data_IF_479654659803
#
_entry.id   IF_479654659803
#
_cell.length_a   1.000
_cell.length_b   1.000
_cell.length_c   1.000
_cell.angle_alpha   90.00
_cell.angle_beta   90.00
_cell.angle_gamma   90.00
#
_symmetry.space_group_name_H-M   'P 1'
#
loop_
_entity.id
_entity.type
_entity.pdbx_description
1 polymer ?
#
# COMPACT_ATOMS: atom_id res chain seq x y z
N UNK A 1 11.35 22.46 -10.40
CA UNK A 1 10.02 20.84 -10.68
C UNK A 1 11.09 20.07 -11.81
N UNK A 2 11.03 18.97 -11.28
CA UNK A 2 11.31 18.27 -12.71
C UNK A 2 9.71 17.70 -13.39
N UNK A 3 8.94 17.64 -14.76
CA UNK A 3 8.15 17.47 -15.10
C UNK A 3 8.06 15.53 -15.13
N UNK A 4 9.64 15.04 -15.31
CA UNK A 4 9.38 13.71 -14.92
C UNK A 4 8.95 13.33 -13.37
N UNK A 5 9.15 13.94 -12.64
CA UNK A 5 9.02 13.31 -11.35
C UNK A 5 7.02 13.35 -10.83
N UNK A 6 6.38 14.69 -11.62
CA UNK A 6 5.05 14.37 -11.14
C UNK A 6 4.36 13.46 -12.43
N UNK A 7 5.27 12.76 -13.57
CA UNK A 7 5.08 12.11 -14.83
C UNK A 7 4.97 10.53 -13.91
N UNK A 8 6.37 10.66 -13.15
CA UNK A 8 6.42 8.97 -12.53
C UNK A 8 5.12 8.58 -11.10
N UNK A 9 4.69 9.94 -10.59
CA UNK A 9 3.58 9.33 -9.59
C UNK A 9 2.52 9.12 -10.30
N UNK A 10 1.77 9.73 -11.85
CA UNK A 10 1.01 9.65 -12.25
C UNK A 10 0.85 8.47 -12.89
N UNK A 11 2.14 7.97 -13.78
CA UNK A 11 2.16 6.82 -14.38
C UNK A 11 2.21 5.62 -13.32
N UNK A 12 3.05 5.58 -12.07
CA UNK A 12 3.07 4.95 -10.92
C UNK A 12 1.28 4.64 -10.79
N UNK A 13 0.93 5.77 -10.25
CA UNK A 13 -0.88 5.73 -9.90
C UNK A 13 -1.66 4.98 -11.01
N UNK A 14 -1.17 5.36 -12.26
CA UNK A 14 -2.01 4.61 -13.16
C UNK A 14 -1.95 2.89 -13.59
N UNK A 15 -0.53 2.63 -13.21
CA UNK A 15 -0.07 1.45 -13.75
C UNK A 15 -0.67 0.60 -12.12
N UNK A 16 -0.35 1.45 -11.14
CA UNK A 16 -1.08 0.45 -9.70
C UNK A 16 -2.42 0.80 -9.79
N UNK A 17 -3.53 1.10 -10.11
CA UNK A 17 -4.69 1.60 -10.47
C UNK A 17 -5.05 0.13 -11.38
N UNK A 18 -4.11 0.05 -12.53
CA UNK A 18 -4.63 -1.10 -13.19
C UNK A 18 -4.47 -2.38 -13.22
N UNK A 19 -3.41 -2.68 -12.06
CA UNK A 19 -3.32 -3.70 -12.07
C UNK A 19 -4.30 -4.52 -10.80
N UNK A 20 -5.08 -3.97 -10.71
CA UNK A 20 -6.65 -4.21 -9.68
C UNK A 20 -6.98 -5.50 -10.90
N UNK A 21 -7.38 -5.63 -11.83
CA UNK A 21 -8.11 -5.92 -12.94
C UNK A 21 -7.40 -6.98 -13.49
N UNK A 22 -5.75 -7.33 -13.36
CA UNK A 22 -4.92 -8.18 -13.71
C UNK A 22 -4.97 -9.66 -12.82
N UNK A 23 -4.62 -10.61 -12.90
CA UNK A 23 -3.97 -11.69 -12.28
C UNK A 23 -3.23 -11.68 -11.42
N UNK A 24 -3.10 -11.38 -9.83
CA UNK A 24 -2.04 -11.15 -8.95
C UNK A 24 -1.15 -12.97 -8.69
N UNK A 25 -2.18 -13.77 -8.93
CA UNK A 25 -0.85 -14.65 -8.26
C UNK A 25 -1.67 -16.09 -8.63
N UNK A 26 -1.19 -16.88 -8.76
CA UNK A 26 -1.74 -18.36 -9.29
C UNK A 26 -0.91 -19.80 -8.31
N UNK A 27 -1.55 -20.78 -8.27
CA UNK A 27 -0.66 -21.66 -7.80
C UNK A 27 -1.42 -23.21 -7.05
N UNK A 28 -0.66 -24.27 -6.60
CA UNK A 28 -1.76 -25.02 -5.59
C UNK A 28 -2.49 -24.49 -4.42
N UNK A 29 -1.66 -23.33 -3.90
CA UNK A 29 -2.58 -22.40 -2.94
C UNK A 29 -3.79 -21.67 -3.00
N UNK A 30 -4.47 -21.88 -4.42
CA UNK A 30 -5.46 -20.86 -5.44
C UNK A 30 -6.42 -21.66 -4.99
N UNK A 31 -7.47 -21.63 -4.38
CA UNK A 31 -9.01 -22.72 -4.31
C UNK A 31 -9.82 -22.46 -4.77
N UNK A 32 -9.60 -21.22 -5.19
CA UNK A 32 -10.59 -20.77 -6.67
C UNK A 32 -10.48 -20.97 -8.09
N UNK A 33 -11.68 -21.04 -8.41
CA UNK A 33 -11.95 -21.59 -10.43
C UNK A 33 -11.33 -20.70 -11.48
N UNK A 34 -11.19 -19.45 -11.06
CA UNK A 34 -10.07 -18.50 -11.64
C UNK A 34 -9.64 -17.72 -10.34
N UNK A 35 -8.30 -17.87 -11.15
CA UNK A 35 -7.12 -17.12 -10.25
C UNK A 35 -7.18 -15.36 -9.91
N UNK A 36 -7.19 -15.41 -8.41
CA UNK A 36 -7.79 -14.37 -8.06
C UNK A 36 -6.70 -12.98 -8.43
N UNK A 37 -7.68 -11.56 -8.45
CA UNK A 37 -7.08 -10.43 -9.37
C UNK A 37 -6.53 -9.93 -7.98
N UNK A 38 -5.50 -8.15 -7.95
CA UNK A 38 -5.45 -8.21 -6.47
C UNK A 38 -6.45 -7.64 -5.36
N UNK A 39 -7.24 -6.70 -6.41
CA UNK A 39 -8.06 -6.54 -5.78
C UNK A 39 -9.51 -7.51 -4.90
N UNK A 40 -9.39 -8.95 -5.18
CA UNK A 40 -9.93 -10.12 -4.77
C UNK A 40 -8.94 -10.63 -3.54
N UNK A 41 -7.80 -10.32 -3.91
CA UNK A 41 -6.60 -10.75 -2.69
C UNK A 41 -6.58 -9.61 -1.29
N UNK A 42 -7.00 -8.40 -2.04
CA UNK A 42 -6.81 -7.12 -0.66
C UNK A 42 -7.84 -7.43 0.39
N UNK A 43 -9.50 -7.58 -0.65
CA UNK A 43 -10.84 -7.47 0.41
C UNK A 43 -10.51 -9.03 1.14
N UNK A 44 -10.26 -9.90 0.56
CA UNK A 44 -9.96 -11.54 1.42
C UNK A 44 -9.19 -11.34 2.51
N UNK A 45 -7.81 -10.85 2.30
CA UNK A 45 -6.97 -10.36 3.39
C UNK A 45 -7.50 -9.29 4.21
N UNK A 46 -7.96 -8.33 3.96
CA UNK A 46 -8.58 -7.47 4.70
C UNK A 46 -9.85 -7.75 5.46
N UNK A 47 -10.89 -8.54 5.22
CA UNK A 47 -12.06 -9.42 5.72
C UNK A 47 -11.48 -10.21 6.55
N UNK A 48 -10.69 -11.17 6.20
CA UNK A 48 -10.34 -12.21 6.89
C UNK A 48 -9.80 -11.63 8.26
N UNK A 49 -8.73 -11.24 8.08
CA UNK A 49 -7.87 -10.06 9.57
C UNK A 49 -9.23 -9.77 10.30
N UNK A 50 -10.15 -8.70 10.01
CA UNK A 50 -11.20 -8.26 10.53
C UNK A 50 -11.91 -9.34 11.36
N UNK A 51 -11.99 -10.30 11.17
CA UNK A 51 -13.32 -11.21 11.28
C UNK A 51 -12.35 -11.86 11.94
N UNK A 52 -11.10 -12.60 11.83
CA UNK A 52 -10.15 -13.23 13.10
C UNK A 52 -10.14 -12.30 14.08
N UNK A 53 -9.44 -11.16 13.89
CA UNK A 53 -9.34 -10.59 15.25
C UNK A 53 -10.57 -10.43 16.10
N UNK A 54 -11.51 -10.25 15.95
CA UNK A 54 -12.96 -10.09 16.80
C UNK A 54 -13.33 -11.43 17.56
N UNK A 55 -12.19 -12.50 16.83
CA UNK A 55 -12.69 -13.83 17.56
C UNK A 55 -11.52 -14.06 18.88
N UNK A 56 -10.55 -13.29 18.39
CA UNK A 56 -9.20 -13.82 19.83
C UNK A 56 -9.36 -12.90 20.76
N UNK A 57 -9.44 -12.91 21.71
CA UNK A 57 -8.58 -11.78 23.45
C UNK A 57 -7.52 -11.62 22.42
N UNK A 58 -6.78 -10.07 23.06
CA UNK A 58 -5.70 -9.81 22.92
C UNK A 58 -4.80 -10.35 23.28
N UNK A 59 -4.83 -11.11 24.40
CA UNK A 59 -3.82 -12.27 25.04
C UNK A 59 -3.21 -12.87 24.11
N UNK A 60 -4.06 -13.52 23.53
CA UNK A 60 -3.87 -14.84 22.69
C UNK A 60 -3.39 -14.17 21.40
N UNK A 61 -3.42 -13.23 21.41
CA UNK A 61 -3.30 -12.50 19.52
C UNK A 61 -1.44 -12.24 19.85
N UNK A 62 -1.53 -11.51 20.65
CA UNK A 62 -0.07 -11.85 21.13
C UNK A 62 1.05 -13.06 20.99
N UNK A 63 0.07 -13.59 21.91
CA UNK A 63 1.58 -15.15 21.78
C UNK A 63 1.54 -15.90 20.31
N UNK A 64 0.10 -15.60 19.57
CA UNK A 64 0.79 -16.24 18.63
C UNK A 64 0.79 -15.26 17.28
N UNK A 65 1.30 -14.27 17.92
CA UNK A 65 1.77 -13.13 16.38
C UNK A 65 2.90 -13.69 15.57
N UNK A 66 2.99 -15.22 14.85
CA UNK A 66 3.72 -15.49 14.08
C UNK A 66 4.21 -14.55 12.59
N UNK A 67 5.50 -14.68 12.25
CA UNK A 67 5.67 -14.24 10.95
C UNK A 67 4.49 -14.35 9.94
N UNK A 68 4.29 -14.89 9.88
CA UNK A 68 2.50 -15.81 9.06
C UNK A 68 2.07 -15.14 8.85
N UNK A 69 1.49 -15.12 10.31
CA UNK A 69 -0.11 -13.78 10.76
C UNK A 69 0.29 -12.20 10.02
N UNK A 70 1.35 -11.84 10.42
CA UNK A 70 1.91 -10.51 10.33
C UNK A 70 2.19 -10.26 8.65
N UNK A 71 2.73 -11.90 8.26
CA UNK A 71 2.27 -11.36 6.83
C UNK A 71 1.17 -11.55 6.43
N UNK A 72 0.24 -12.40 6.17
CA UNK A 72 -0.82 -11.92 5.99
C UNK A 72 -1.59 -10.79 5.91
N UNK A 73 -1.85 -10.32 7.41
CA UNK A 73 -2.38 -9.14 7.59
C UNK A 73 -1.67 -7.67 6.47
N UNK A 74 -0.45 -7.65 6.47
CA UNK A 74 -0.12 -6.69 5.86
C UNK A 74 -0.10 -6.71 4.41
N UNK A 75 -0.64 -7.60 3.16
CA UNK A 75 -1.46 -8.21 2.51
C UNK A 75 -2.88 -7.29 2.42
N UNK A 76 -3.47 -7.41 3.36
CA UNK A 76 -5.07 -6.79 3.72
C UNK A 76 -4.45 -5.25 3.46
N UNK A 77 -3.63 -4.85 4.64
CA UNK A 77 -3.37 -3.42 4.65
C UNK A 77 -2.35 -2.66 3.84
N UNK A 78 -1.51 -2.39 3.07
CA UNK A 78 -0.52 -2.51 2.26
C UNK A 78 -1.54 -1.33 1.37
N UNK A 79 -2.55 -1.96 0.94
CA UNK A 79 -3.49 -0.98 -0.38
C UNK A 79 -4.07 0.62 0.77
N UNK A 80 -4.43 0.59 1.97
CA UNK A 80 -5.05 1.67 2.77
C UNK A 80 -3.79 2.09 3.39
N UNK A 81 -2.56 1.78 3.58
CA UNK A 81 -0.99 2.38 4.16
C UNK A 81 -0.77 3.37 2.87
N UNK A 82 -0.90 2.71 1.90
CA UNK A 82 -0.28 3.35 0.68
C UNK A 82 -0.81 4.75 0.07
N UNK A 83 -2.35 4.33 0.30
CA UNK A 83 -3.22 5.63 0.01
C UNK A 83 -3.14 6.83 1.13
N UNK A 84 -3.24 6.57 2.19
CA UNK A 84 -2.32 7.21 3.43
C UNK A 84 -1.06 7.81 2.97
N UNK A 85 -0.04 7.27 2.53
CA UNK A 85 1.34 7.38 2.13
C UNK A 85 0.95 8.69 0.57
N UNK A 86 0.42 8.48 -0.42
CA UNK A 86 0.12 9.19 -1.54
C UNK A 86 -0.42 10.19 -0.94
N UNK A 87 -1.59 10.15 -0.09
CA UNK A 87 -2.02 11.67 0.19
C UNK A 87 -1.10 12.57 1.20
N UNK A 88 -0.10 12.08 1.98
CA UNK A 88 0.59 12.30 2.61
C UNK A 88 1.87 12.96 1.86
N UNK A 89 2.23 12.32 0.54
CA UNK A 89 2.93 12.89 -0.32
C UNK A 89 2.49 14.12 -1.47
N UNK A 90 1.46 14.25 -1.55
CA UNK A 90 0.45 15.21 -2.27
C UNK A 90 -0.05 16.52 -1.66
N UNK A 91 -0.16 16.17 0.22
CA UNK A 91 -0.02 17.45 1.00
C UNK A 91 1.36 18.31 1.23
N UNK A 92 2.37 17.36 1.21
CA UNK A 92 3.67 17.41 2.02
C UNK A 92 3.86 18.47 3.14
N UNK A 93 2.89 18.47 4.09
CA UNK A 93 2.72 19.18 5.15
C UNK A 93 4.04 18.63 6.02
N UNK A 94 4.28 17.28 6.23
CA UNK A 94 5.19 16.62 6.91
C UNK A 94 6.48 15.68 6.63
N UNK A 95 7.19 16.47 6.12
CA UNK A 95 8.26 15.42 5.11
C UNK A 95 8.96 14.52 6.06
N UNK A 96 9.20 14.10 7.41
CA UNK A 96 9.37 13.00 7.88
C UNK A 96 8.57 12.08 7.89
N UNK A 97 7.17 12.30 8.94
CA UNK A 97 6.05 11.22 8.13
C UNK A 97 6.14 10.46 6.79
N UNK A 98 5.82 11.60 5.81
CA UNK A 98 5.88 10.79 3.98
C UNK A 98 7.28 9.70 4.32
N UNK A 99 8.41 9.85 4.76
CA UNK A 99 9.32 8.87 5.13
C UNK A 99 9.52 7.78 5.83
N UNK A 100 8.92 7.94 6.74
CA UNK A 100 8.50 6.94 7.81
C UNK A 100 7.06 5.73 7.35
N UNK A 101 6.78 6.23 6.04
CA UNK A 101 4.98 5.71 5.81
C UNK A 101 5.41 4.97 4.41
N UNK A 102 6.84 5.38 3.92
CA UNK A 102 7.37 5.07 2.31
C UNK A 102 8.11 4.20 2.95
N UNK A 103 9.06 4.00 3.95
CA UNK A 103 9.83 2.90 4.43
C UNK A 103 8.68 1.54 4.43
N UNK A 104 7.35 2.16 5.63
CA UNK A 104 6.65 1.10 6.21
C UNK A 104 6.17 0.38 5.10
N UNK A 105 5.57 1.07 3.75
CA UNK A 105 5.22 0.70 2.34
C UNK A 105 6.18 -0.68 2.14
N UNK A 106 7.09 0.05 1.79
CA UNK A 106 8.26 -1.01 1.60
C UNK A 106 8.14 -2.11 1.98
N UNK A 107 8.18 -2.13 3.64
CA UNK A 107 7.87 -3.51 4.08
C UNK A 107 7.22 -4.24 3.87
N UNK A 108 6.06 -3.57 3.87
CA UNK A 108 4.89 -4.56 3.99
C UNK A 108 5.05 -5.18 2.22
N UNK A 109 5.86 -4.57 1.36
CA UNK A 109 5.65 -5.01 0.05
C UNK A 109 6.59 -6.13 0.10
N UNK A 110 7.83 -6.76 1.08
CA UNK A 110 8.72 -7.51 1.37
C UNK A 110 7.93 -8.51 2.40
N UNK A 111 6.89 -8.21 3.54
CA UNK A 111 6.10 -8.79 3.62
C UNK A 111 4.99 -9.47 2.84
N UNK A 112 4.13 -9.12 2.06
CA UNK A 112 3.51 -9.28 0.84
C UNK A 112 3.75 -10.89 0.37
N UNK A 113 5.54 -10.41 0.00
CA UNK A 113 6.03 -11.49 -0.74
C UNK A 113 6.49 -12.62 0.20
N UNK A 114 6.60 -12.80 1.42
CA UNK A 114 6.28 -13.55 2.07
C UNK A 114 5.47 -14.41 2.64
N UNK A 115 3.92 -13.51 2.63
CA UNK A 115 2.63 -14.05 2.72
C UNK A 115 2.60 -15.22 1.50
N UNK A 116 3.49 -15.12 0.21
CA UNK A 116 3.05 -15.49 -0.69
C UNK A 116 3.79 -17.43 -0.64
N UNK A 117 4.75 -16.93 -0.25
CA UNK A 117 5.64 -18.23 0.46
C UNK A 117 4.87 -19.08 1.11
N UNK A 118 4.54 -18.40 1.62
CA UNK A 118 3.58 -19.41 3.23
C UNK A 118 2.32 -20.06 2.60
N UNK A 119 2.08 -19.23 1.36
CA UNK A 119 0.31 -19.44 0.57
C UNK A 119 0.76 -20.62 -0.56
N UNK A 120 2.06 -20.88 -0.87
CA UNK A 120 2.38 -21.79 -1.79
C UNK A 120 2.08 -21.32 -3.14
N UNK A 121 1.84 -19.71 -3.52
CA UNK A 121 1.43 -18.83 -4.64
C UNK A 121 2.65 -18.64 -5.41
N UNK A 122 2.54 -18.07 -6.79
CA UNK A 122 3.65 -17.61 -7.21
C UNK A 122 2.86 -16.51 -8.06
N UNK A 123 3.74 -15.36 -7.96
CA UNK A 123 3.13 -14.07 -8.40
C UNK A 123 3.19 -13.86 -9.81
N UNK A 124 1.81 -13.43 -10.52
CA UNK A 124 1.66 -13.24 -11.73
C UNK A 124 1.88 -11.69 -12.07
N UNK A 125 1.28 -11.20 -13.57
CA UNK A 125 2.11 -10.04 -14.07
C UNK A 125 1.21 -8.96 -12.96
N UNK A 126 -0.33 -9.22 -12.41
CA UNK A 126 -0.93 -8.32 -11.71
C UNK A 126 -0.30 -7.78 -10.95
N UNK A 127 0.55 -8.79 -9.70
CA UNK A 127 1.69 -8.70 -8.45
C UNK A 127 2.79 -8.08 -9.26
N UNK A 128 3.37 -8.31 -10.26
CA UNK A 128 4.57 -7.02 -10.59
C UNK A 128 3.97 -5.94 -10.95
N UNK A 129 3.50 -5.63 -11.95
CA UNK A 129 2.85 -4.30 -11.61
C UNK A 129 2.24 -3.83 -11.02
N UNK A 130 1.48 -4.17 -9.85
CA UNK A 130 1.18 -3.58 -8.37
C UNK A 130 2.69 -3.16 -7.91
N UNK A 131 3.60 -4.12 -7.57
CA UNK A 131 4.72 -3.80 -7.30
C UNK A 131 5.48 -2.52 -7.98
N UNK A 132 5.15 -2.81 -8.96
CA UNK A 132 6.86 -1.28 -9.92
C UNK A 132 5.92 0.18 -9.70
N UNK A 133 4.18 -0.17 -9.81
CA UNK A 133 3.46 0.86 -9.81
C UNK A 133 3.49 1.51 -8.32
N UNK A 134 3.36 1.10 -7.03
CA UNK A 134 4.13 1.29 -5.92
C UNK A 134 5.44 1.69 -5.57
N UNK A 135 6.52 1.21 -6.19
CA UNK A 135 7.66 1.78 -6.09
C UNK A 135 7.56 3.02 -7.11
N UNK A 136 7.56 2.96 -8.21
CA UNK A 136 7.46 4.08 -8.91
C UNK A 136 6.77 5.49 -7.95
N UNK A 137 5.45 5.64 -7.22
CA UNK A 137 4.78 6.57 -6.76
C UNK A 137 5.72 6.97 -5.81
N UNK A 138 6.21 5.58 -5.06
CA UNK A 138 7.28 6.14 -4.00
C UNK A 138 8.62 7.38 -3.71
N UNK A 139 9.12 6.67 -5.24
CA UNK A 139 10.54 7.05 -5.72
C UNK A 139 10.51 8.77 -6.76
N UNK A 140 9.00 8.65 -7.00
CA UNK A 140 8.43 10.00 -7.41
C UNK A 140 9.09 11.22 -6.41
N UNK A 141 9.89 12.15 -7.45
CA UNK A 141 10.12 13.31 -6.63
C UNK A 141 9.89 14.75 -6.86
N UNK A 142 9.93 15.96 -6.03
CA UNK A 142 9.17 17.13 -6.67
C UNK A 142 7.49 17.02 -6.96
N UNK A 143 6.83 16.49 -5.44
CA UNK A 143 5.27 16.97 -6.05
C UNK A 143 5.43 18.30 -5.36
N UNK A 144 4.30 19.02 -6.04
CA UNK A 144 3.63 20.17 -5.41
C UNK A 144 3.26 20.18 -4.14
N UNK A 145 4.39 21.19 -3.13
CA UNK A 145 3.70 21.53 -1.94
C UNK A 145 2.33 21.77 -2.12
N UNK A 146 1.09 21.51 -1.72
CA UNK A 146 -0.10 22.53 -1.28
C UNK A 146 0.25 23.99 -0.89
N UNK A 147 -0.16 25.02 -1.52
CA UNK A 147 0.32 26.50 -1.63
C UNK A 147 -0.79 26.85 0.15
N UNK A 148 -0.23 26.67 1.06
CA UNK A 148 -0.37 26.53 2.40
C UNK A 148 -0.78 28.58 2.34
N UNK A 149 -2.11 28.79 2.25
CA UNK A 149 -2.69 30.47 1.65
C UNK A 149 -2.00 30.99 3.05
N UNK A 150 -0.69 31.88 3.24
CA UNK A 150 -0.69 32.05 4.01
C UNK A 150 -1.66 33.17 4.57
N UNK A 151 -1.86 33.28 5.77
CA UNK A 151 -3.36 33.82 6.61
C UNK A 151 -2.80 35.19 6.17
N UNK A 152 -3.72 36.25 5.74
CA UNK A 152 -3.74 37.49 5.93
C UNK A 152 -3.50 37.94 7.22
N UNK A 153 -2.19 38.43 6.99
CA UNK A 153 -1.89 38.93 8.63
C UNK A 153 -2.54 40.00 8.64
N UNK A 154 -3.41 40.60 9.37
CA UNK A 154 -4.24 41.87 8.95
C UNK A 154 -3.23 43.35 9.02
N UNK A 155 -3.08 43.81 8.38
CA UNK A 155 -2.18 45.50 8.12
C UNK A 155 -2.73 45.75 9.39
N UNK A 156 -1.94 46.38 10.58
CA UNK A 156 -2.31 47.25 11.51
C UNK A 156 -2.33 48.53 11.03
N UNK A 157 -3.86 48.84 10.33
CA UNK A 157 -3.72 50.61 9.86
C UNK A 157 -3.57 51.24 11.14
N UNK A 158 -2.74 51.84 11.44
CA UNK A 158 -2.45 53.03 12.51
C UNK A 158 -3.44 54.29 12.48
#
# INVERSE_FOLDING_TARGET
MTKLGRLCFWLGLLIYIGSFWLTAVAGPGVWTLRPPSIADLAIDSLLIFLFHIHQYSFGTILEDLTLKYVSFASVGWINPIFIVTMILMLVNRTPRLTTIFRCIVLLFVLLCWVALIYRDVYPREGYFLWTAGILLVLFSTGLPRWPVRAGSTPELTS
#
